data_IF_307146547672
#
_entry.id   IF_307146547672
#
_cell.length_a   1.000
_cell.length_b   1.000
_cell.length_c   1.000
_cell.angle_alpha   90.00
_cell.angle_beta   90.00
_cell.angle_gamma   90.00
#
_symmetry.space_group_name_H-M   'P 1'
#
loop_
_entity.id
_entity.type
_entity.pdbx_description
1 polymer ?
#
# COMPACT_ATOMS: atom_id res chain seq x y z
N UNK A 1 -15.75 -25.97 -1.68
CA UNK A 1 -16.96 -25.33 -3.00
C UNK A 1 -16.97 -24.67 -1.99
N UNK A 2 -17.88 -24.69 -1.33
CA UNK A 2 -19.16 -23.87 -0.73
C UNK A 2 -18.22 -22.98 0.61
N UNK A 3 -16.71 -23.66 0.58
CA UNK A 3 -16.04 -22.49 2.11
C UNK A 3 -15.57 -21.63 1.34
N UNK A 4 -14.92 -21.93 0.21
CA UNK A 4 -14.43 -20.31 -0.84
C UNK A 4 -14.94 -19.56 -0.86
N UNK A 5 -16.51 -19.61 -1.62
CA UNK A 5 -17.35 -18.92 -1.71
C UNK A 5 -17.64 -18.14 -0.43
N UNK A 6 -17.92 -18.92 0.92
CA UNK A 6 -18.42 -17.69 2.07
C UNK A 6 -17.52 -16.80 2.21
N UNK A 7 -16.08 -17.03 2.42
CA UNK A 7 -14.97 -16.11 2.79
C UNK A 7 -14.95 -15.12 1.84
N UNK A 8 -14.74 -15.33 0.37
CA UNK A 8 -14.78 -14.49 -0.58
C UNK A 8 -16.32 -13.59 -0.39
N UNK A 9 -17.48 -14.03 -0.13
CA UNK A 9 -18.77 -13.19 0.49
C UNK A 9 -18.40 -12.32 1.77
N UNK A 10 -17.53 -12.80 2.79
CA UNK A 10 -17.77 -12.08 3.61
C UNK A 10 -16.17 -10.95 3.72
N UNK A 11 -15.31 -11.48 2.91
CA UNK A 11 -13.99 -10.32 3.10
C UNK A 11 -15.08 -9.18 1.95
N UNK A 12 -15.80 -9.73 0.78
CA UNK A 12 -16.67 -8.27 0.12
C UNK A 12 -17.22 -7.74 0.86
N UNK A 13 -18.31 -8.48 1.98
CA UNK A 13 -19.22 -7.60 2.76
C UNK A 13 -18.34 -6.88 3.61
N UNK A 14 -17.29 -6.97 4.01
CA UNK A 14 -16.60 -6.19 5.14
C UNK A 14 -15.71 -5.12 4.51
N UNK A 15 -15.14 -5.60 3.59
CA UNK A 15 -14.81 -4.26 2.61
C UNK A 15 -16.01 -3.20 2.23
N UNK A 16 -16.98 -3.72 2.19
CA UNK A 16 -18.33 -2.84 1.89
C UNK A 16 -18.40 -1.91 3.06
N UNK A 17 -18.67 -2.41 4.30
CA UNK A 17 -18.64 -2.02 5.46
C UNK A 17 -17.65 -1.00 5.88
N UNK A 18 -16.66 -1.36 5.74
CA UNK A 18 -15.30 -0.18 5.84
C UNK A 18 -15.45 1.00 4.93
N UNK A 19 -16.04 0.50 3.46
CA UNK A 19 -15.98 1.65 2.85
C UNK A 19 -17.16 2.57 3.26
N UNK A 20 -18.90 2.31 3.91
CA UNK A 20 -19.06 2.60 4.25
C UNK A 20 -19.12 3.54 5.46
N UNK A 21 -18.04 3.30 6.29
CA UNK A 21 -17.84 4.02 7.68
C UNK A 21 -16.44 4.96 7.38
N UNK A 22 -15.72 5.03 6.26
CA UNK A 22 -15.40 6.06 5.56
C UNK A 22 -15.65 6.80 4.58
N UNK A 23 -16.82 7.06 4.22
CA UNK A 23 -16.46 8.11 3.45
C UNK A 23 -16.10 9.37 3.77
N UNK A 24 -15.14 9.40 3.09
CA UNK A 24 -14.47 10.78 2.86
C UNK A 24 -14.78 11.58 1.48
N UNK A 25 -15.45 12.57 1.86
CA UNK A 25 -15.68 13.52 0.54
C UNK A 25 -14.74 14.22 -0.11
N UNK A 26 -13.62 13.14 -0.93
CA UNK A 26 -12.91 13.46 -1.47
C UNK A 26 -11.80 12.70 -2.24
N UNK A 27 -12.06 12.17 -3.46
CA UNK A 27 -11.27 11.84 -4.54
C UNK A 27 -9.71 11.84 -4.35
N UNK A 28 -8.76 10.88 -3.55
CA UNK A 28 -7.44 11.42 -3.60
C UNK A 28 -6.77 11.22 -4.92
N UNK A 29 -6.71 12.03 -5.74
CA UNK A 29 -5.77 12.23 -6.81
C UNK A 29 -4.43 11.54 -6.29
N UNK A 30 -3.58 10.56 -7.35
CA UNK A 30 -2.22 10.40 -6.92
C UNK A 30 -1.92 10.24 -8.59
N UNK A 31 -0.35 11.01 -8.46
CA UNK A 31 0.41 11.16 -9.82
C UNK A 31 1.35 9.84 -9.76
N UNK A 32 1.33 9.29 -10.84
CA UNK A 32 2.47 8.19 -11.20
C UNK A 32 4.02 7.87 -10.64
N UNK A 33 4.31 9.06 -10.72
CA UNK A 33 5.95 9.30 -9.89
C UNK A 33 5.74 10.68 -8.88
N UNK A 34 5.15 10.44 -7.26
CA UNK A 34 5.22 11.24 -6.60
C UNK A 34 6.21 11.03 -5.57
N UNK A 35 7.12 11.87 -5.02
CA UNK A 35 7.02 12.05 -3.41
C UNK A 35 6.37 11.99 -2.71
N UNK A 36 6.47 11.15 -1.85
CA UNK A 36 5.49 10.93 -0.75
C UNK A 36 6.21 10.57 0.55
N UNK A 37 5.72 11.57 1.71
CA UNK A 37 5.85 11.17 2.93
C UNK A 37 5.76 10.11 3.48
N UNK A 38 5.88 9.62 4.66
CA UNK A 38 5.74 8.66 5.80
C UNK A 38 6.57 9.35 6.98
N UNK A 39 5.37 9.57 7.24
CA UNK A 39 5.17 10.87 8.47
C UNK A 39 5.89 10.06 9.65
N UNK A 40 5.33 8.65 10.36
CA UNK A 40 5.99 7.96 11.08
C UNK A 40 7.80 7.57 11.20
N UNK A 41 8.34 8.00 9.81
CA UNK A 41 9.75 7.99 9.36
C UNK A 41 10.50 9.05 9.83
N UNK A 42 9.95 10.23 10.08
CA UNK A 42 10.14 11.60 9.61
C UNK A 42 11.15 12.19 8.17
N UNK A 43 10.43 11.23 7.25
CA UNK A 43 11.45 10.97 5.71
C UNK A 43 10.22 11.17 4.42
N UNK A 44 10.36 11.87 3.77
CA UNK A 44 10.04 11.87 2.53
C UNK A 44 10.44 10.75 1.99
N UNK A 45 9.54 10.01 0.78
CA UNK A 45 10.68 8.64 0.22
C UNK A 45 9.78 9.05 -1.49
N UNK A 46 10.69 8.88 -2.49
CA UNK A 46 9.94 8.33 -3.57
C UNK A 46 9.34 7.31 -3.58
N UNK A 47 7.69 7.24 -4.07
CA UNK A 47 7.11 6.26 -4.42
C UNK A 47 6.89 6.22 -5.73
N UNK A 48 6.67 4.47 -6.58
CA UNK A 48 5.68 4.36 -7.40
C UNK A 48 4.45 4.31 -7.41
N UNK A 49 3.60 4.46 -7.57
CA UNK A 49 2.12 4.12 -7.81
C UNK A 49 1.83 3.03 -8.72
N UNK A 50 1.58 2.02 -8.37
CA UNK A 50 1.77 0.73 -9.29
C UNK A 50 0.21 -0.09 -8.68
N UNK A 51 -0.68 0.21 -10.12
CA UNK A 51 -1.57 -0.16 -10.13
C UNK A 51 -1.71 -2.03 -9.98
N UNK A 52 -0.56 -2.53 -10.67
CA UNK A 52 -0.19 -3.99 -11.07
C UNK A 52 0.47 -4.33 -9.14
N UNK A 53 0.94 -3.83 -8.64
CA UNK A 53 1.02 -3.97 -7.35
C UNK A 53 -0.20 -4.44 -6.42
N UNK A 54 -0.09 -5.86 -6.07
CA UNK A 54 -1.19 -6.14 -5.25
C UNK A 54 -1.42 -5.77 -3.71
N UNK A 55 -0.47 -5.43 -2.92
CA UNK A 55 0.08 -4.53 -2.06
C UNK A 55 1.43 -3.84 -1.81
N UNK A 56 1.36 -2.99 -1.00
CA UNK A 56 2.40 -1.62 -0.66
C UNK A 56 3.73 -2.30 0.27
N UNK A 57 4.28 -1.67 -0.53
CA UNK A 57 5.82 -2.35 -0.19
C UNK A 57 6.56 -0.49 0.27
N UNK A 58 7.83 -1.19 1.03
CA UNK A 58 8.94 0.05 1.17
C UNK A 58 10.12 -1.06 1.45
N UNK A 59 11.08 -0.14 1.15
CA UNK A 59 12.47 -0.90 1.60
C UNK A 59 12.96 -0.90 3.05
N UNK A 60 13.70 -1.73 3.62
CA UNK A 60 13.61 -1.93 5.49
C UNK A 60 14.55 -0.88 5.80
N UNK A 61 15.85 0.02 4.68
CA UNK A 61 16.46 0.61 5.17
C UNK A 61 15.94 1.70 5.75
N UNK A 62 14.29 2.01 5.14
CA UNK A 62 13.46 3.20 5.68
C UNK A 62 13.33 3.03 7.01
N UNK A 63 12.80 1.93 7.66
CA UNK A 63 11.87 1.30 8.70
C UNK A 63 12.66 1.45 9.37
N UNK A 64 12.57 1.59 11.07
CA UNK A 64 13.12 1.34 12.16
C UNK A 64 12.83 -0.32 12.54
N UNK A 65 14.20 -0.92 12.64
CA UNK A 65 13.68 -2.10 12.58
C UNK A 65 13.05 -2.93 13.97
N UNK A 66 12.65 -1.92 14.89
CA UNK A 66 11.95 -2.06 16.41
C UNK A 66 10.17 -1.97 15.66
N UNK A 67 9.83 -1.49 14.75
CA UNK A 67 8.64 -1.31 14.57
C UNK A 67 8.55 -2.49 13.29
N UNK A 68 9.13 -3.34 12.88
CA UNK A 68 9.42 -4.50 11.85
C UNK A 68 8.86 -5.41 12.74
N UNK A 69 7.71 -6.01 12.20
CA UNK A 69 7.16 -7.70 12.72
C UNK A 69 7.75 -8.33 11.59
N UNK A 70 7.72 -10.22 11.29
CA UNK A 70 7.94 -11.05 10.65
C UNK A 70 5.67 -11.19 10.11
N UNK A 71 6.48 -10.68 8.87
CA UNK A 71 5.07 -10.93 8.27
C UNK A 71 4.24 -12.69 8.05
N UNK A 72 3.25 -12.84 8.43
CA UNK A 72 2.29 -13.71 8.56
C UNK A 72 1.76 -14.28 7.01
N UNK A 73 2.02 -13.34 6.09
CA UNK A 73 1.97 -13.70 4.72
C UNK A 73 3.18 -13.96 3.58
N UNK A 74 3.09 -15.07 2.54
CA UNK A 74 3.81 -15.20 1.44
C UNK A 74 3.63 -13.99 0.19
N UNK A 75 4.91 -13.43 -0.26
CA UNK A 75 4.56 -12.67 -1.63
C UNK A 75 5.29 -13.12 -2.45
N UNK A 76 4.90 -13.46 -3.71
CA UNK A 76 5.10 -13.58 -5.13
C UNK A 76 4.92 -12.55 -6.06
N UNK A 77 6.39 -12.43 -6.49
CA UNK A 77 6.91 -11.52 -7.44
C UNK A 77 5.69 -11.90 -8.58
N UNK A 78 6.02 -10.84 -9.69
CA UNK A 78 5.31 -11.46 -11.37
C UNK A 78 5.62 -12.69 -12.23
N UNK A 79 7.25 -12.87 -11.78
CA UNK A 79 8.16 -13.87 -12.51
C UNK A 79 7.85 -15.10 -11.74
N UNK A 80 7.08 -14.97 -10.65
CA UNK A 80 6.64 -16.61 -9.67
C UNK A 80 7.67 -16.59 -8.48
N UNK A 81 9.25 -15.27 -8.18
CA UNK A 81 9.87 -15.68 -7.05
C UNK A 81 9.00 -15.32 -6.10
N UNK A 82 9.87 -16.09 -4.62
CA UNK A 82 9.28 -16.05 -3.65
C UNK A 82 10.30 -14.84 -3.15
N UNK A 83 9.36 -14.16 -2.62
CA UNK A 83 10.31 -13.16 -1.35
C UNK A 83 10.14 -13.64 -0.12
N UNK A 84 11.64 -14.29 0.43
CA UNK A 84 11.55 -15.08 1.46
C UNK A 84 11.98 -14.11 2.74
N UNK A 85 11.86 -14.03 3.96
CA UNK A 85 12.09 -13.36 4.75
C UNK A 85 11.52 -12.08 4.97
N UNK A 86 10.21 -11.61 4.33
CA UNK A 86 9.74 -10.71 4.66
C UNK A 86 9.08 -9.98 5.84
N UNK A 87 9.13 -9.06 6.91
CA UNK A 87 9.04 -8.02 7.35
C UNK A 87 7.69 -7.43 6.93
N UNK A 88 6.67 -6.69 8.00
CA UNK A 88 5.56 -5.60 8.09
C UNK A 88 5.73 -4.91 9.11
N UNK A 89 5.20 -3.25 8.50
CA UNK A 89 5.19 -2.47 9.76
C UNK A 89 3.74 -1.54 9.67
N UNK A 90 3.36 -1.29 10.63
CA UNK A 90 2.35 -0.47 10.50
C UNK A 90 3.13 1.08 10.91
N UNK A 91 2.96 1.64 9.33
CA UNK A 91 3.39 2.81 9.33
C UNK A 91 1.93 4.08 9.07
N UNK A 92 2.31 5.07 9.92
CA UNK A 92 1.33 6.44 9.13
C UNK A 92 2.15 7.33 8.11
N UNK A 93 1.30 7.24 6.79
CA UNK A 93 1.66 7.14 5.73
C UNK A 93 1.06 8.73 5.03
N UNK A 94 1.58 9.79 4.70
CA UNK A 94 0.85 10.57 3.83
C UNK A 94 1.16 10.65 2.43
N UNK A 95 -0.12 10.82 1.95
CA UNK A 95 -0.54 10.27 0.66
C UNK A 95 -1.04 12.18 -0.37
N UNK A 96 -0.15 13.05 -0.60
CA UNK A 96 -0.97 14.65 -0.36
C UNK A 96 -1.74 14.73 0.81
N UNK A 97 -2.69 15.14 0.87
CA UNK A 97 -3.30 15.43 1.34
C UNK A 97 -4.23 14.20 2.44
N UNK A 98 -4.07 12.79 2.24
CA UNK A 98 -4.55 12.03 2.98
C UNK A 98 -3.66 11.47 3.58
N UNK A 99 -3.43 11.48 4.94
CA UNK A 99 -2.80 10.69 6.03
C UNK A 99 -4.12 9.43 6.72
N UNK A 100 -2.67 8.28 6.74
CA UNK A 100 -3.35 7.12 7.26
C UNK A 100 -2.45 6.44 7.37
N UNK A 101 -2.61 5.89 9.03
CA UNK A 101 -1.87 4.22 9.45
C UNK A 101 -2.16 3.15 8.34
N UNK A 102 -0.89 2.38 7.46
CA UNK A 102 -1.41 1.11 6.45
C UNK A 102 -0.09 -0.21 7.12
N UNK A 103 -0.53 -0.69 6.91
CA UNK A 103 0.40 -2.39 6.92
C UNK A 103 1.02 -2.44 5.77
N UNK A 104 2.84 -2.04 5.47
CA UNK A 104 3.51 -2.15 4.72
C UNK A 104 4.87 -3.18 4.82
N UNK A 105 4.22 -4.02 3.80
CA UNK A 105 5.15 -5.20 3.61
C UNK A 105 6.55 -4.25 3.43
N UNK A 106 7.38 -4.75 4.07
CA UNK A 106 9.22 -4.39 3.70
C UNK A 106 9.81 -5.37 3.77
N UNK A 107 10.46 -5.13 2.83
CA UNK A 107 11.52 -5.95 1.75
C UNK A 107 13.20 -5.17 1.92
N UNK A 108 13.82 -6.06 1.50
CA UNK A 108 15.52 -5.44 1.45
C UNK A 108 15.39 -5.04 0.14
N UNK A 109 15.44 -5.38 -1.32
CA UNK A 109 15.76 -4.88 -2.22
C UNK A 109 14.52 -4.84 -3.09
N UNK A 110 14.25 -3.48 -3.77
CA UNK A 110 13.12 -2.82 -4.26
C UNK A 110 13.61 -1.63 -4.97
N UNK A 111 13.68 -1.53 -6.52
CA UNK A 111 14.18 -0.84 -7.50
C UNK A 111 13.58 0.74 -6.69
N UNK A 112 12.37 1.00 -6.11
CA UNK A 112 12.02 2.48 -5.88
C UNK A 112 12.31 2.35 -4.02
N UNK A 113 12.03 3.18 -3.39
CA UNK A 113 11.92 3.82 -2.04
C UNK A 113 10.56 2.76 -1.20
N UNK A 114 9.60 2.88 -1.75
CA UNK A 114 8.23 2.74 -2.22
C UNK A 114 7.28 2.39 -2.98
N UNK A 115 6.73 1.40 -2.63
CA UNK A 115 5.38 0.70 -3.96
C UNK A 115 4.18 0.92 -2.67
N UNK A 116 3.34 1.95 -3.72
CA UNK A 116 1.68 2.19 -3.05
C UNK A 116 0.62 1.14 -4.15
N UNK A 117 0.73 0.30 -4.17
CA UNK A 117 -0.03 -0.80 -4.18
C UNK A 117 -1.68 -0.35 -4.35
N UNK A 118 -2.49 -1.45 -4.74
CA UNK A 118 -4.00 -1.50 -5.13
C UNK A 118 -4.71 -1.78 -3.36
N UNK A 119 -3.92 -2.15 -2.86
CA UNK A 119 -4.41 -2.41 -1.04
C UNK A 119 -4.72 -1.28 -0.42
N UNK A 120 -4.38 -0.12 -1.13
CA UNK A 120 -4.58 1.72 -0.56
C UNK A 120 -4.95 2.15 -1.11
N UNK A 121 -5.23 1.57 -2.43
CA UNK A 121 -6.23 2.42 -3.75
C UNK A 121 -7.20 1.97 -3.74
N UNK A 122 -7.74 0.74 -3.89
CA UNK A 122 -9.06 0.77 -3.25
C UNK A 122 -9.38 0.91 -2.01
N UNK A 123 -9.20 1.00 -0.57
CA UNK A 123 -9.44 1.43 0.45
C UNK A 123 -10.01 3.08 0.21
N UNK A 124 -9.88 3.69 -0.28
CA UNK A 124 -9.49 5.21 -0.17
C UNK A 124 -10.24 5.35 -1.68
N UNK A 125 -10.44 4.66 -2.76
CA UNK A 125 -11.09 4.69 -4.10
C UNK A 125 -10.35 5.56 -4.61
N UNK A 126 -8.60 5.98 -4.77
CA UNK A 126 -8.04 6.52 -5.50
C UNK A 126 -8.11 6.58 -7.05
N UNK A 127 -7.87 7.58 -7.47
CA UNK A 127 -7.86 8.28 -9.08
C UNK A 127 -6.50 8.25 -9.45
N UNK A 128 -6.01 8.03 -10.42
CA UNK A 128 -4.83 8.08 -10.90
C UNK A 128 -4.92 8.84 -11.97
N UNK A 129 -4.42 9.71 -11.88
CA UNK A 129 -4.50 10.90 -13.05
C UNK A 129 -3.26 10.82 -13.77
N UNK A 130 -3.70 10.88 -15.25
CA UNK A 130 -2.51 10.62 -16.04
C UNK A 130 -2.42 11.59 -16.72
N UNK A 131 -3.07 12.90 -16.78
CA UNK A 131 -3.04 14.37 -17.22
C UNK A 131 -2.07 14.84 -17.34
N UNK A 132 -1.06 14.75 -18.33
CA UNK A 132 0.21 15.67 -18.02
C UNK A 132 0.09 16.79 -17.45
N UNK A 133 0.62 17.62 -15.73
CA UNK A 133 0.87 18.63 -15.86
C UNK A 133 1.82 18.93 -16.47
N UNK A 134 1.08 19.87 -17.48
CA UNK A 134 2.22 20.87 -18.13
C UNK A 134 2.96 21.68 -17.11
N UNK A 135 4.80 21.48 -17.26
CA UNK A 135 5.69 22.45 -16.69
C UNK A 135 5.26 23.86 -17.06
#
# INVERSE_FOLDING_TARGET
MNELIREIQTLRYNALKFKSSRMFEGTTILTSRSRKSILDLNKTVSCLIDTGASVSLIRSEYVDPRLMEKANAGIVGVDGSSLNNICEADLRICLGYLTTMWRLIVVKKLVFEAIIGRDIMFCYVAQINFARVSP
#
